data_IF_109657940988
#
_entry.id   IF_109657940988
#
_cell.length_a   1.000
_cell.length_b   1.000
_cell.length_c   1.000
_cell.angle_alpha   90.00
_cell.angle_beta   90.00
_cell.angle_gamma   90.00
#
_symmetry.space_group_name_H-M   'P 1'
#
loop_
_entity.id
_entity.type
_entity.pdbx_description
1 polymer ?
#
# COMPACT_ATOMS: atom_id res chain seq x y z
N UNK A 1 -15.81 -5.52 -1.79
CA UNK A 1 -15.02 -6.47 -2.42
C UNK A 1 -14.53 -7.61 -1.70
N UNK A 2 -15.44 -8.64 -2.33
CA UNK A 2 -14.71 -10.16 -1.39
C UNK A 2 -13.80 -10.81 -2.26
N UNK A 3 -12.66 -11.15 -1.74
CA UNK A 3 -11.52 -11.73 -2.56
C UNK A 3 -9.70 -11.32 -2.45
N UNK A 4 -8.95 -11.47 -3.33
CA UNK A 4 -7.71 -11.52 -2.65
C UNK A 4 -6.87 -10.03 -2.78
N UNK A 5 -7.66 -9.51 -3.08
CA UNK A 5 -7.65 -7.93 -3.84
C UNK A 5 -8.46 -6.86 -3.20
N UNK A 6 -8.20 -5.83 -2.90
CA UNK A 6 -8.46 -4.23 -2.48
C UNK A 6 -7.96 -3.42 -3.31
N UNK A 7 -8.95 -2.72 -3.67
CA UNK A 7 -8.78 -1.21 -4.25
C UNK A 7 -8.80 -0.23 -2.71
N UNK A 8 -7.51 0.10 -2.57
CA UNK A 8 -7.72 1.24 -1.29
C UNK A 8 -7.68 2.59 -1.77
N UNK A 9 -8.13 3.01 -2.75
CA UNK A 9 -8.42 4.54 -3.29
C UNK A 9 -6.91 5.18 -3.84
N UNK A 10 -5.73 4.79 -3.38
CA UNK A 10 -4.61 5.05 -3.05
C UNK A 10 -3.77 5.60 -4.20
N UNK A 11 -3.66 7.24 -4.51
CA UNK A 11 -3.44 7.54 -5.81
C UNK A 11 -1.83 7.15 -6.31
N UNK A 12 -1.74 7.22 -8.21
CA UNK A 12 -0.62 6.82 -8.54
C UNK A 12 0.69 7.44 -7.91
N UNK A 13 0.84 8.83 -7.29
CA UNK A 13 1.87 9.48 -6.70
C UNK A 13 2.21 8.92 -5.26
N UNK A 14 1.57 8.31 -4.61
CA UNK A 14 1.35 7.60 -3.43
C UNK A 14 2.24 6.50 -3.29
N UNK A 15 1.34 5.39 -4.42
CA UNK A 15 1.96 4.36 -5.22
C UNK A 15 3.66 4.50 -5.20
N UNK A 16 3.58 5.46 -6.03
CA UNK A 16 5.10 5.58 -6.11
C UNK A 16 5.82 5.85 -5.25
N UNK A 17 5.13 6.34 -4.58
CA UNK A 17 6.20 6.67 -3.18
C UNK A 17 6.45 5.77 -2.12
N UNK A 18 5.44 4.65 -1.59
CA UNK A 18 5.87 3.92 -1.55
C UNK A 18 6.85 3.09 -1.49
N UNK A 19 6.33 2.62 -2.95
CA UNK A 19 7.81 2.02 -3.78
C UNK A 19 9.17 2.31 -3.33
N UNK A 20 9.35 3.57 -3.81
CA UNK A 20 10.98 4.32 -3.78
C UNK A 20 11.24 4.50 -2.53
N UNK A 21 10.64 4.55 -0.97
CA UNK A 21 10.99 4.98 -0.28
C UNK A 21 10.36 3.75 0.90
N UNK A 22 9.61 3.02 0.78
CA UNK A 22 9.09 1.80 1.96
C UNK A 22 9.29 0.49 0.96
N UNK A 23 10.07 0.32 -0.23
CA UNK A 23 10.10 -0.60 -0.94
C UNK A 23 8.00 -2.02 -0.62
N UNK A 24 7.93 -0.89 -1.11
CA UNK A 24 6.17 -1.77 -0.47
C UNK A 24 5.60 -1.63 -2.25
N UNK A 25 5.41 -2.75 -3.17
CA UNK A 25 5.14 -2.44 -4.59
C UNK A 25 3.63 -3.06 -4.58
N UNK A 26 3.07 -1.95 -4.95
CA UNK A 26 1.66 -1.45 -5.37
C UNK A 26 1.20 -1.57 -6.73
N UNK A 27 0.00 -2.08 -7.66
CA UNK A 27 -0.18 -1.57 -8.25
C UNK A 27 -1.00 -0.53 -8.64
N UNK A 28 -0.80 0.47 -9.81
CA UNK A 28 -1.64 1.60 -10.16
C UNK A 28 -2.64 1.00 -10.01
N UNK A 29 -3.52 2.43 -9.38
CA UNK A 29 -4.88 2.55 -9.31
C UNK A 29 -4.93 2.13 -7.81
N UNK A 30 -4.03 1.92 -7.03
CA UNK A 30 -4.10 1.44 -5.60
C UNK A 30 -4.43 -0.03 -5.49
N UNK A 31 -4.61 -1.37 -6.41
CA UNK A 31 -4.98 -2.27 -5.86
C UNK A 31 -3.83 -3.23 -5.13
N UNK A 32 -3.97 -3.34 -3.82
CA UNK A 32 -3.51 -4.37 -3.00
C UNK A 32 -3.54 -5.62 -3.18
N UNK A 33 -2.47 -6.91 -2.81
CA UNK A 33 -3.00 -7.95 -2.84
C UNK A 33 -3.01 -8.18 -1.21
N UNK A 34 -4.07 -8.68 -0.68
CA UNK A 34 -4.47 -8.89 0.41
C UNK A 34 -3.16 -9.98 1.23
N UNK A 35 -2.98 -10.84 0.29
CA UNK A 35 -2.91 -12.33 0.63
C UNK A 35 -1.02 -11.81 0.80
N UNK A 36 -0.06 -10.81 0.85
CA UNK A 36 0.88 -10.60 0.80
C UNK A 36 0.69 -10.02 2.56
N UNK A 37 -0.19 -9.43 2.78
CA UNK A 37 0.03 -9.23 4.40
C UNK A 37 -0.06 -10.02 5.09
N UNK A 38 0.79 -9.78 5.98
CA UNK A 38 0.95 -11.21 7.34
C UNK A 38 0.54 -10.26 8.59
N UNK A 39 0.73 -10.85 9.82
CA UNK A 39 1.06 -10.41 11.00
C UNK A 39 2.32 -9.62 11.20
N UNK A 40 3.31 -10.11 11.19
CA UNK A 40 4.41 -9.32 10.88
C UNK A 40 5.02 -8.42 10.10
N UNK A 41 3.73 -8.20 9.09
CA UNK A 41 4.65 -7.07 8.02
C UNK A 41 3.14 -5.89 8.42
N UNK A 42 2.02 -6.04 8.70
CA UNK A 42 0.78 -4.97 8.95
C UNK A 42 1.08 -3.96 9.12
N UNK A 43 1.93 -3.75 10.39
CA UNK A 43 2.12 -2.54 11.02
C UNK A 43 2.99 -1.76 10.16
N UNK A 44 4.06 -2.43 9.62
CA UNK A 44 5.14 -1.74 8.55
C UNK A 44 4.16 -0.79 7.47
N UNK A 45 3.44 -1.84 6.97
CA UNK A 45 2.42 -1.28 5.60
C UNK A 45 1.52 -0.07 6.45
N UNK A 46 1.24 -0.47 7.34
CA UNK A 46 -0.24 0.77 7.85
C UNK A 46 0.48 2.03 8.11
N UNK A 47 2.11 2.32 8.81
CA UNK A 47 2.66 3.20 8.96
C UNK A 47 3.13 3.86 8.01
N UNK A 48 3.46 2.78 6.73
CA UNK A 48 4.16 3.55 5.41
C UNK A 48 3.19 4.01 4.99
N UNK A 49 1.97 3.74 4.75
CA UNK A 49 0.47 4.25 3.91
C UNK A 49 0.54 5.46 4.73
N UNK A 50 0.23 5.44 5.74
CA UNK A 50 -0.17 6.70 6.57
C UNK A 50 1.25 7.72 6.71
N UNK A 51 2.57 7.23 6.37
CA UNK A 51 3.63 8.57 5.98
C UNK A 51 3.26 8.95 4.66
N UNK A 52 3.13 7.95 3.66
CA UNK A 52 3.12 8.77 2.54
C UNK A 52 1.76 9.43 2.26
N UNK A 53 0.72 8.84 2.69
CA UNK A 53 -0.43 10.33 2.63
C UNK A 53 -0.16 11.65 3.85
N UNK A 54 0.45 11.54 4.22
CA UNK A 54 1.17 13.27 5.26
C UNK A 54 2.02 13.75 4.21
N UNK A 55 2.90 13.19 3.42
CA UNK A 55 3.73 13.21 2.69
C UNK A 55 3.64 14.11 1.53
N UNK A 56 2.71 13.53 0.59
CA UNK A 56 2.06 13.90 -0.69
C UNK A 56 0.55 14.15 -0.04
#
# INVERSE_FOLDING_TARGET
QRGMFSFSGLSDEVVAWLRDNKSIYIVKGGRINLAGLTTGNIDYVCDAIAEALKTV
#
